data_IF_599515807984
#
_entry.id   IF_599515807984
#
_cell.length_a   1.000
_cell.length_b   1.000
_cell.length_c   1.000
_cell.angle_alpha   90.00
_cell.angle_beta   90.00
_cell.angle_gamma   90.00
#
_symmetry.space_group_name_H-M   'P 1'
#
loop_
_entity.id
_entity.type
_entity.pdbx_description
1 polymer ?
#
# COMPACT_ATOMS: atom_id res chain seq x y z
N UNK A 1 18.68 0.08 -8.71
CA UNK A 1 17.64 -0.27 -9.65
C UNK A 1 16.65 -0.84 -8.56
N UNK A 2 15.27 -0.95 -9.08
CA UNK A 2 14.17 -0.98 -7.87
C UNK A 2 13.74 -2.65 -7.87
N UNK A 3 13.64 -3.25 -6.78
CA UNK A 3 13.39 -4.99 -6.67
C UNK A 3 11.64 -4.75 -6.33
N UNK A 4 10.59 -5.20 -6.60
CA UNK A 4 9.28 -5.64 -5.40
C UNK A 4 9.47 -6.88 -5.13
N UNK A 5 9.99 -7.40 -3.89
CA UNK A 5 10.45 -8.41 -3.33
C UNK A 5 9.01 -9.02 -2.55
N UNK A 6 8.08 -9.99 -2.99
CA UNK A 6 6.92 -10.51 -2.44
C UNK A 6 7.34 -11.08 -1.37
N UNK A 7 6.76 -10.26 0.05
CA UNK A 7 6.44 -11.78 1.16
C UNK A 7 5.32 -12.41 0.88
N UNK A 8 5.36 -13.31 1.52
CA UNK A 8 4.37 -14.25 1.44
C UNK A 8 4.46 -15.28 2.89
N UNK A 9 3.88 -14.98 3.28
CA UNK A 9 2.84 -16.10 4.85
C UNK A 9 1.82 -16.89 4.23
N UNK A 10 1.81 -18.10 3.95
CA UNK A 10 0.77 -19.01 3.50
C UNK A 10 1.08 -20.42 4.60
N UNK A 11 0.30 -20.11 5.56
CA UNK A 11 0.82 -21.28 6.88
C UNK A 11 -0.11 -22.47 6.26
N UNK A 12 -1.17 -22.63 5.61
CA UNK A 12 -1.93 -23.40 4.90
C UNK A 12 -1.47 -24.36 3.53
N UNK A 13 -0.38 -23.58 2.73
CA UNK A 13 -0.56 -24.32 1.72
C UNK A 13 1.54 -24.52 1.84
N UNK A 14 2.26 -24.34 3.45
CA UNK A 14 3.17 -24.08 3.70
C UNK A 14 4.31 -23.11 2.44
N UNK A 15 3.73 -22.19 1.96
CA UNK A 15 4.09 -20.79 1.34
C UNK A 15 5.31 -19.80 2.21
N UNK A 16 6.40 -20.10 1.94
CA UNK A 16 7.18 -18.87 2.47
C UNK A 16 8.17 -18.36 1.65
N UNK A 17 7.75 -16.51 1.36
CA UNK A 17 9.24 -16.07 0.52
C UNK A 17 9.55 -14.56 1.03
N UNK A 18 10.67 -14.48 1.18
CA UNK A 18 11.55 -13.06 1.20
C UNK A 18 11.14 -12.76 2.65
N UNK A 19 11.20 -13.18 3.99
CA UNK A 19 10.77 -13.34 5.39
C UNK A 19 11.77 -12.96 6.05
N UNK A 20 12.90 -12.74 5.39
CA UNK A 20 14.11 -12.11 5.81
C UNK A 20 14.16 -10.21 5.99
N UNK A 21 13.39 -10.05 4.88
CA UNK A 21 12.70 -8.38 5.34
C UNK A 21 11.85 -8.33 6.07
N UNK A 22 11.34 -9.09 7.03
CA UNK A 22 10.47 -8.64 7.91
C UNK A 22 10.69 -8.16 8.98
N UNK A 23 11.88 -8.26 9.51
CA UNK A 23 12.67 -7.39 10.55
C UNK A 23 12.97 -6.20 10.15
N UNK A 24 13.41 -5.36 9.17
CA UNK A 24 13.39 -4.33 9.03
C UNK A 24 12.10 -3.87 8.27
N UNK A 25 10.91 -4.52 7.67
CA UNK A 25 9.51 -4.06 7.69
C UNK A 25 8.97 -3.69 8.78
N UNK A 26 9.16 -4.26 9.61
CA UNK A 26 8.04 -4.62 11.31
C UNK A 26 9.19 -3.07 11.97
N UNK A 27 10.27 -2.86 11.54
CA UNK A 27 11.24 -1.70 12.33
C UNK A 27 10.45 -0.48 11.74
N UNK A 28 10.51 -0.03 10.69
CA UNK A 28 9.86 1.12 9.95
C UNK A 28 8.24 0.96 10.09
N UNK A 29 7.44 0.15 10.32
CA UNK A 29 6.11 0.14 10.62
C UNK A 29 6.20 0.87 12.31
N UNK A 30 6.71 0.28 13.32
CA UNK A 30 7.21 0.53 14.86
C UNK A 30 7.47 2.42 14.81
N UNK A 31 8.74 2.74 13.68
CA UNK A 31 9.38 4.16 13.50
C UNK A 31 7.84 5.16 13.27
N UNK A 32 6.73 4.53 11.81
CA UNK A 32 6.18 5.62 11.52
C UNK A 32 4.47 4.70 11.71
N UNK A 33 4.26 4.45 13.17
CA UNK A 33 3.28 4.09 13.74
C UNK A 33 2.38 5.25 13.82
N UNK A 34 2.65 6.39 14.22
CA UNK A 34 2.25 7.54 14.55
C UNK A 34 1.12 8.24 12.90
N UNK A 35 1.79 7.64 12.28
CA UNK A 35 1.36 7.78 10.66
C UNK A 35 0.33 7.01 10.35
N UNK A 36 0.50 5.83 10.71
CA UNK A 36 -0.10 4.44 10.07
C UNK A 36 -1.46 3.79 10.76
N UNK A 37 -1.36 4.12 11.91
CA UNK A 37 -2.48 3.42 12.47
C UNK A 37 -3.08 4.71 13.39
N UNK A 38 -4.70 4.49 13.95
CA UNK A 38 -5.54 5.10 14.53
C UNK A 38 -5.17 4.52 15.95
N UNK A 39 -6.19 4.92 16.85
CA UNK A 39 -6.16 4.69 18.42
C UNK A 39 -6.43 3.34 18.25
N UNK A 40 -7.73 2.69 17.31
CA UNK A 40 -7.73 1.43 17.39
C UNK A 40 -7.18 0.29 17.08
N UNK A 41 -6.06 0.58 16.40
CA UNK A 41 -4.83 -0.58 16.19
C UNK A 41 -4.44 -0.68 17.75
N UNK A 42 -4.23 -1.59 17.98
CA UNK A 42 -4.11 -2.18 19.68
C UNK A 42 -3.71 -3.14 19.50
N UNK A 43 -2.34 -3.72 19.13
CA UNK A 43 -2.14 -5.30 19.27
C UNK A 43 -1.27 -5.01 20.73
N UNK A 44 -1.10 -6.10 21.54
CA UNK A 44 -0.96 -6.76 22.58
C UNK A 44 0.56 -7.28 21.96
N UNK A 45 0.77 -8.16 21.24
CA UNK A 45 1.91 -8.35 20.17
C UNK A 45 1.76 -7.77 19.37
N UNK A 46 2.83 -7.02 18.75
CA UNK A 46 2.70 -6.56 17.48
C UNK A 46 3.74 -6.92 16.72
N UNK A 47 4.64 -8.29 17.00
CA UNK A 47 4.95 -8.66 16.18
C UNK A 47 3.74 -9.94 15.33
N UNK A 48 2.85 -10.54 16.18
CA UNK A 48 1.79 -11.59 15.64
C UNK A 48 1.10 -10.14 15.07
N UNK A 49 0.64 -9.36 15.15
CA UNK A 49 0.07 -8.07 14.39
C UNK A 49 0.40 -8.15 12.93
N UNK A 50 1.52 -7.88 12.98
CA UNK A 50 2.68 -7.71 11.42
C UNK A 50 2.43 -8.92 10.56
N UNK A 51 2.56 -10.08 11.54
CA UNK A 51 2.59 -11.82 10.74
C UNK A 51 1.16 -11.51 10.36
N UNK A 52 0.17 -11.35 11.23
CA UNK A 52 -1.33 -11.72 10.57
C UNK A 52 -1.34 -10.30 9.27
N UNK A 53 -1.31 -9.35 9.59
CA UNK A 53 -1.40 -8.18 8.20
C UNK A 53 -0.83 -9.02 6.84
N UNK A 54 0.73 -9.78 7.13
CA UNK A 54 1.07 -10.14 5.85
C UNK A 54 0.16 -11.50 5.40
N UNK A 55 -0.29 -12.02 6.23
CA UNK A 55 -1.05 -13.30 6.38
C UNK A 55 -1.99 -13.39 5.49
N UNK A 56 -2.99 -11.77 5.94
CA UNK A 56 -4.14 -11.57 5.42
C UNK A 56 -3.77 -10.51 4.19
N UNK A 57 -3.79 -9.84 3.89
CA UNK A 57 -2.90 -9.68 2.48
C UNK A 57 -2.34 -10.69 1.60
N UNK A 58 -2.03 -12.26 1.75
CA UNK A 58 -1.96 -13.16 1.06
C UNK A 58 -0.69 -12.39 0.26
N UNK A 59 -0.91 -12.90 -1.27
CA UNK A 59 -0.18 -12.46 -2.20
C UNK A 59 0.56 -10.88 -2.84
N UNK A 60 0.03 -10.31 -1.82
CA UNK A 60 -0.22 -8.63 -2.14
C UNK A 60 0.21 -7.69 -1.12
N UNK A 61 1.63 -8.53 -0.19
CA UNK A 61 2.76 -7.84 0.39
C UNK A 61 4.05 -7.66 -0.34
N UNK A 62 4.37 -6.58 -0.55
CA UNK A 62 6.03 -6.35 -1.20
C UNK A 62 6.94 -5.22 -0.34
N UNK A 63 8.18 -6.24 -0.26
CA UNK A 63 9.18 -5.13 0.35
C UNK A 63 9.50 -4.37 -0.97
N UNK A 64 9.64 -3.13 -0.65
CA UNK A 64 10.54 -2.66 -1.95
C UNK A 64 12.13 -2.08 -1.43
N UNK A 65 12.83 -2.87 -2.50
CA UNK A 65 14.04 -2.84 -2.28
C UNK A 65 14.64 -1.64 -3.49
N UNK A 66 15.88 -1.28 -3.19
CA UNK A 66 17.16 -1.00 -4.12
C UNK A 66 18.01 -2.20 -4.45
N UNK A 67 17.52 -2.35 -5.47
CA UNK A 67 18.75 -3.95 -6.38
C UNK A 67 20.15 -3.83 -5.78
N UNK A 68 20.49 -2.21 -5.54
CA UNK A 68 22.36 -2.35 -6.10
C UNK A 68 22.60 -2.64 -4.72
N UNK A 69 22.29 -1.89 -3.69
CA UNK A 69 22.48 -1.62 -2.24
C UNK A 69 21.71 -3.04 -1.37
N UNK A 70 20.64 -3.47 -1.96
CA UNK A 70 19.57 -4.60 -1.31
C UNK A 70 18.92 -3.66 0.00
N UNK A 71 19.32 -2.31 0.37
CA UNK A 71 18.68 -2.07 1.09
C UNK A 71 16.77 -1.54 0.94
N UNK A 72 16.26 -2.19 2.34
CA UNK A 72 14.74 -2.13 1.99
C UNK A 72 14.70 -0.34 2.25
N UNK A 73 14.12 0.33 0.94
CA UNK A 73 13.10 1.44 1.05
C UNK A 73 11.84 1.95 1.80
N UNK A 74 11.39 0.61 1.68
CA UNK A 74 9.67 0.27 1.75
C UNK A 74 9.12 -0.68 1.65
N UNK A 75 7.72 -0.23 2.22
CA UNK A 75 7.09 -1.91 1.96
C UNK A 75 5.61 -1.12 1.39
N UNK A 76 4.94 -1.69 0.49
CA UNK A 76 3.64 -1.78 0.02
C UNK A 76 2.77 -3.16 0.25
N UNK A 77 1.29 -2.83 1.06
CA UNK A 77 0.36 -3.90 0.86
C UNK A 77 -0.83 -3.59 0.33
N UNK A 78 -1.48 -4.62 -0.08
CA UNK A 78 -3.09 -3.75 -0.27
C UNK A 78 -4.25 -5.26 0.46
N UNK A 79 -4.96 -4.42 0.78
CA UNK A 79 -6.30 -5.11 1.67
C UNK A 79 -7.32 -4.79 1.05
N UNK A 80 -8.78 -5.06 1.49
CA UNK A 80 -9.90 -3.92 1.48
C UNK A 80 -10.13 -4.74 -0.18
N UNK A 81 -10.07 -5.98 -0.27
CA UNK A 81 -10.36 -6.12 -1.74
C UNK A 81 -11.83 -6.30 -2.40
N UNK A 82 -12.45 -5.56 -3.60
CA UNK A 82 -13.38 -5.47 -4.18
C UNK A 82 -13.08 -6.67 -5.33
N UNK A 83 -14.07 -8.01 -5.35
CA UNK A 83 -14.28 -8.35 -6.54
C UNK A 83 -13.66 -9.84 -5.87
N UNK A 84 -13.59 -11.00 -7.05
CA UNK A 84 -12.79 -12.41 -6.88
C UNK A 84 -11.17 -12.45 -7.41
N UNK A 85 -10.79 -13.54 -6.88
CA UNK A 85 -9.38 -13.95 -7.27
C UNK A 85 -9.19 -13.62 -9.14
N UNK A 86 -10.10 -13.91 -9.78
CA UNK A 86 -10.65 -13.69 -11.16
C UNK A 86 -10.66 -12.85 -11.56
N UNK A 87 -11.68 -11.88 -11.45
CA UNK A 87 -11.83 -10.26 -11.32
C UNK A 87 -11.67 -9.51 -10.14
N UNK A 88 -10.20 -9.47 -9.83
CA UNK A 88 -10.23 -8.11 -8.73
C UNK A 88 -10.74 -6.81 -9.30
N UNK A 89 -11.48 -6.26 -9.02
CA UNK A 89 -12.01 -4.74 -9.06
C UNK A 89 -11.40 -3.90 -8.34
N UNK A 90 -11.04 -3.73 -7.28
CA UNK A 90 -10.35 -2.76 -6.46
C UNK A 90 -9.64 -3.17 -5.57
N UNK A 91 -8.65 -2.78 -5.02
CA UNK A 91 -8.04 -2.68 -3.56
C UNK A 91 -7.47 -2.11 -3.20
N UNK A 92 -7.68 -1.62 -1.56
CA UNK A 92 -6.89 -0.15 -1.15
C UNK A 92 -5.42 -0.57 -0.63
N UNK A 93 -4.46 -0.20 -0.92
CA UNK A 93 -3.44 0.83 -0.81
C UNK A 93 -2.71 0.82 0.08
N UNK A 94 -1.72 0.42 1.07
CA UNK A 94 -1.20 0.68 1.96
C UNK A 94 0.24 0.92 2.27
N UNK A 95 1.12 2.04 2.14
CA UNK A 95 2.64 1.92 2.32
C UNK A 95 3.02 2.81 3.04
N UNK A 96 4.55 2.47 3.67
CA UNK A 96 5.66 3.25 4.36
C UNK A 96 6.44 2.79 3.67
N UNK A 97 7.79 4.17 3.64
CA UNK A 97 8.93 4.14 3.02
C UNK A 97 9.63 5.53 3.94
N UNK A 98 10.82 4.52 4.12
CA UNK A 98 11.95 5.37 4.91
C UNK A 98 12.57 6.85 4.54
N UNK A 99 12.74 7.75 5.82
CA UNK A 99 12.50 8.99 5.32
C UNK A 99 13.72 9.45 4.42
N UNK A 100 14.50 8.75 4.02
CA UNK A 100 15.98 8.55 3.34
C UNK A 100 15.36 8.85 1.85
N UNK A 101 14.25 8.07 1.55
CA UNK A 101 13.63 7.95 0.56
C UNK A 101 12.97 9.21 -0.22
N UNK A 102 12.59 9.98 0.56
CA UNK A 102 11.65 10.64 0.13
C UNK A 102 11.20 11.80 -0.32
N UNK A 103 10.18 12.01 -1.40
CA UNK A 103 10.21 13.43 -2.52
C UNK A 103 10.54 12.67 -3.41
N UNK A 104 11.43 12.78 -4.71
CA UNK A 104 11.40 12.62 -5.94
C UNK A 104 11.79 11.07 -6.04
N UNK A 105 12.38 10.60 -5.05
CA UNK A 105 12.34 9.03 -5.34
C UNK A 105 11.54 8.20 -4.92
N UNK A 106 10.60 8.48 -3.76
CA UNK A 106 9.69 7.72 -3.46
C UNK A 106 8.16 7.90 -4.46
N UNK A 107 8.45 9.03 -5.02
CA UNK A 107 7.42 9.39 -6.51
C UNK A 107 7.69 8.72 -7.58
N UNK A 108 8.82 8.30 -7.83
CA UNK A 108 9.61 7.52 -8.74
C UNK A 108 9.03 5.68 -8.84
N UNK A 109 8.91 5.46 -7.89
CA UNK A 109 9.07 3.97 -7.16
C UNK A 109 7.62 3.56 -7.27
N UNK A 110 6.60 4.83 -6.20
CA UNK A 110 5.28 4.61 -5.97
C UNK A 110 4.33 4.67 -8.04
N UNK A 111 4.95 5.54 -8.28
CA UNK A 111 5.02 5.61 -9.85
C UNK A 111 5.18 4.17 -10.72
N UNK A 112 6.26 3.71 -10.29
CA UNK A 112 6.57 2.10 -11.03
C UNK A 112 5.63 1.16 -10.32
N UNK A 113 5.10 1.36 -9.16
CA UNK A 113 4.56 0.35 -8.63
C UNK A 113 3.01 0.00 -8.71
N UNK A 114 2.61 1.06 -8.95
CA UNK A 114 1.13 1.06 -9.34
C UNK A 114 0.93 0.30 -10.85
N UNK A 115 1.75 1.19 -11.81
CA UNK A 115 2.07 0.55 -12.81
C UNK A 115 1.93 -0.84 -13.06
N UNK A 116 3.03 -1.27 -12.47
CA UNK A 116 3.64 -3.02 -12.09
C UNK A 116 1.92 -3.60 -11.51
N UNK A 117 1.43 -2.86 -10.56
CA UNK A 117 0.05 -3.56 -10.15
C UNK A 117 -1.28 -3.52 -10.91
N UNK A 118 -1.00 -2.90 -11.73
CA UNK A 118 -2.06 -2.73 -12.65
C UNK A 118 -1.83 -3.46 -14.17
N UNK A 119 -0.54 -3.99 -13.91
CA UNK A 119 -0.34 -5.17 -15.17
C UNK A 119 -0.28 -5.75 -14.70
N UNK A 120 -0.05 -6.31 -13.68
CA UNK A 120 0.07 -7.58 -13.17
C UNK A 120 -1.20 -9.02 -12.53
N UNK A 121 -1.76 -7.56 -12.19
CA UNK A 121 -3.15 -7.89 -11.18
C UNK A 121 -4.76 -7.51 -11.35
N UNK A 122 -4.43 -7.08 -12.77
CA UNK A 122 -6.06 -6.63 -13.29
C UNK A 122 -6.46 -6.18 -12.30
N UNK A 123 -5.92 -5.29 -11.55
CA UNK A 123 -6.82 -4.19 -10.92
C UNK A 123 -7.55 -3.17 -12.07
N UNK A 124 -8.77 -2.75 -11.61
CA UNK A 124 -9.31 -2.00 -12.32
C UNK A 124 -9.34 -0.14 -11.51
N UNK A 125 -9.35 -0.29 -10.15
CA UNK A 125 -9.29 0.40 -9.63
C UNK A 125 -8.48 0.47 -8.34
N UNK A 126 -7.67 1.44 -7.85
CA UNK A 126 -6.47 1.50 -6.27
C UNK A 126 -7.01 2.20 -5.45
N UNK A 127 -7.67 2.27 -4.22
CA UNK A 127 -7.61 2.90 -3.54
C UNK A 127 -6.60 3.22 -2.36
N UNK A 128 -6.51 4.23 -1.95
CA UNK A 128 -5.98 4.66 -0.81
C UNK A 128 -6.82 5.85 0.64
N UNK A 129 -6.98 5.59 1.72
CA UNK A 129 -7.03 6.23 2.95
C UNK A 129 -6.13 6.76 3.51
N UNK A 130 -6.43 8.01 3.86
CA UNK A 130 -5.09 9.43 4.59
C UNK A 130 -5.74 9.87 5.08
N UNK A 131 -5.66 10.34 6.48
CA UNK A 131 -5.66 11.27 7.31
C UNK A 131 -5.55 12.42 6.97
N UNK A 132 -6.59 13.58 7.09
CA UNK A 132 -6.77 14.71 6.15
C UNK A 132 -5.62 15.54 6.82
N UNK A 133 -4.89 15.12 7.73
CA UNK A 133 -4.00 15.88 8.23
C UNK A 133 -2.36 15.40 7.22
N UNK A 134 -2.45 14.32 6.80
CA UNK A 134 -1.59 13.50 6.27
C UNK A 134 -1.07 14.65 4.45
N UNK A 135 -0.59 15.92 4.79
CA UNK A 135 -0.48 16.99 3.71
C UNK A 135 0.71 15.81 2.46
N UNK A 136 1.48 15.01 3.24
CA UNK A 136 2.79 14.92 2.39
C UNK A 136 2.01 13.55 1.31
N UNK A 137 1.74 12.34 2.20
CA UNK A 137 1.05 11.51 1.21
C UNK A 137 -0.08 11.76 0.16
N UNK A 138 -1.29 13.10 1.05
CA UNK A 138 -1.72 13.91 -0.27
C UNK A 138 -1.46 14.33 -1.55
N UNK A 139 0.03 14.68 -1.50
CA UNK A 139 0.73 15.42 -1.96
C UNK A 139 0.98 14.57 -3.29
N UNK A 140 1.72 12.71 -2.65
CA UNK A 140 2.52 11.93 -3.25
C UNK A 140 0.99 11.27 -4.42
N UNK A 141 0.04 10.75 -3.84
CA UNK A 141 -1.07 10.35 -4.26
C UNK A 141 -1.61 11.65 -5.52
N UNK A 142 -1.53 12.75 -5.35
CA UNK A 142 -1.88 13.53 -6.46
C UNK A 142 -0.79 13.38 -7.59
N UNK A 143 0.24 13.72 -6.77
CA UNK A 143 1.42 13.94 -8.19
C UNK A 143 1.77 12.06 -9.14
N UNK A 144 0.68 10.85 -8.65
CA UNK A 144 0.69 9.69 -9.10
C UNK A 144 -0.43 9.65 -10.26
N UNK A 145 -1.43 11.00 -10.03
CA UNK A 145 -2.67 10.76 -10.81
C UNK A 145 -4.03 10.17 -9.82
N UNK A 146 -3.45 10.04 -8.79
CA UNK A 146 -5.10 9.81 -7.87
C UNK A 146 -6.19 11.23 -7.76
N UNK A 147 -7.57 10.92 -7.41
CA UNK A 147 -8.02 11.76 -7.31
C UNK A 147 -9.13 11.33 -5.80
N UNK A 148 -9.20 12.52 -5.24
CA UNK A 148 -10.11 12.69 -4.18
C UNK A 148 -11.53 12.47 -4.28
N UNK A 149 -12.07 11.41 -3.95
CA UNK A 149 -13.63 10.62 -4.11
C UNK A 149 -14.51 11.30 -2.96
N UNK A 150 -13.65 11.25 -1.82
CA UNK A 150 -14.47 11.25 -0.08
C UNK A 150 -13.93 12.27 0.38
N UNK A 151 -14.59 12.34 1.63
CA UNK A 151 -14.22 12.81 3.10
C UNK A 151 -15.13 12.44 3.97
N UNK A 152 -14.52 11.59 4.63
CA UNK A 152 -15.37 10.64 5.83
C UNK A 152 -14.84 11.42 6.98
N UNK A 153 -15.67 12.62 7.59
CA UNK A 153 -16.06 13.25 9.35
C UNK A 153 -15.82 12.55 9.95
N UNK A 154 -14.79 12.55 10.94
CA UNK A 154 -14.80 12.04 12.24
C UNK A 154 -15.06 10.65 12.42
N UNK A 155 -14.08 10.17 11.17
CA UNK A 155 -14.41 8.52 10.70
C UNK A 155 -13.54 7.73 11.77
N UNK A 156 -12.16 8.63 12.75
CA UNK A 156 -12.01 7.47 13.50
C UNK A 156 -11.38 8.34 14.62
N UNK A 157 -10.62 7.47 15.72
CA UNK A 157 -9.93 8.49 16.47
C UNK A 157 -8.18 8.25 16.60
N UNK A 158 -7.69 9.55 16.62
CA UNK A 158 -6.16 9.39 17.16
C UNK A 158 -5.64 10.53 17.52
N UNK A 159 -4.68 9.79 18.68
CA UNK A 159 -4.59 10.85 19.92
C UNK A 159 -5.54 11.56 20.65
N UNK A 160 -6.65 10.36 21.05
CA UNK A 160 -7.97 10.70 21.52
C UNK A 160 -8.79 11.93 20.74
N UNK A 161 -8.20 12.51 19.76
CA UNK A 161 -9.13 13.17 18.73
C UNK A 161 -10.23 12.73 17.38
N UNK A 162 -11.26 13.22 17.27
CA UNK A 162 -11.85 12.45 16.15
C UNK A 162 -10.79 12.87 14.96
N UNK A 163 -10.83 12.04 14.00
CA UNK A 163 -10.15 12.60 12.34
C UNK A 163 -10.93 12.42 11.67
N UNK A 164 -10.86 13.56 10.87
CA UNK A 164 -11.08 13.60 9.12
C UNK A 164 -10.35 12.24 8.52
N UNK A 165 -11.12 11.58 7.47
CA UNK A 165 -10.32 10.87 6.45
C UNK A 165 -10.58 11.27 5.21
N UNK A 166 -10.01 11.29 4.56
CA UNK A 166 -9.94 11.53 2.67
C UNK A 166 -9.63 9.62 1.86
N UNK A 167 -10.80 9.92 0.97
CA UNK A 167 -9.89 8.55 0.12
C UNK A 167 -9.88 8.68 -1.12
N UNK A 168 -9.00 8.47 -1.77
CA UNK A 168 -8.16 8.77 -3.01
C UNK A 168 -8.27 7.27 -3.72
N UNK A 169 -8.82 7.91 -5.32
CA UNK A 169 -8.53 6.94 -6.31
C UNK A 169 -7.96 6.71 -7.63
N UNK A 170 -7.24 5.59 -8.03
CA UNK A 170 -6.88 5.91 -9.64
C UNK A 170 -7.24 4.47 -10.09
N UNK A 171 -7.75 4.90 -11.37
CA UNK A 171 -8.54 3.71 -12.08
C UNK A 171 -7.66 3.44 -13.49
N UNK A 172 -7.63 2.23 -13.31
CA UNK A 172 -6.88 2.02 -14.81
C UNK A 172 -7.58 2.70 -16.19
N UNK A 173 -6.76 2.94 -16.84
CA UNK A 173 -6.74 4.14 -18.09
C UNK A 173 -7.10 2.60 -19.18
N UNK A 174 -8.60 2.35 -19.70
CA UNK A 174 -8.80 1.30 -20.16
C UNK A 174 -8.25 1.88 -21.93
N UNK A 175 -6.96 1.72 -22.52
CA UNK A 175 -6.79 2.18 -23.87
C UNK A 175 -8.43 1.79 -24.73
N UNK A 176 -8.66 2.95 -25.26
CA UNK A 176 -9.92 3.00 -25.66
C UNK A 176 -9.77 2.60 -27.12
N UNK A 177 -9.92 0.94 -26.92
CA UNK A 177 -9.40 0.28 -28.49
C UNK A 177 -11.02 1.08 -29.21
N UNK A 178 -10.08 2.17 -30.07
CA UNK A 178 -11.42 2.43 -31.23
C UNK A 178 -11.14 1.43 -32.56
N UNK A 179 -12.53 1.43 -32.49
CA UNK A 179 -13.39 0.13 -33.35
C UNK A 179 -13.18 1.12 -34.91
N UNK A 180 -12.05 0.53 -35.34
CA UNK A 180 -12.41 0.72 -36.66
C UNK A 180 -13.50 0.44 -37.55
N UNK A 181 -14.94 0.75 -37.18
CA UNK A 181 -15.88 0.38 -38.06
C UNK A 181 -15.61 0.82 -39.46
N UNK A 182 -15.16 -0.36 -40.32
CA UNK A 182 -15.16 -0.90 -41.99
C UNK A 182 -17.01 -0.27 -42.20
#
# INVERSE_FOLDING_TARGET
MIKFAKIIIDRKNNEYRNLHFLPEVFSLMLKYERFMFDDYFQANDIVKALFDMVEASGRFFWAIVDSETNELMGFAYFDNFIGNFQNLHSAEINTCFARKYWGSQVRFVAKKFIKYCFKNYGFKKIKATVFRENLMVKGLLRSLGFKKEALLKGETIKNNKLQDVEIYSITRREKCKQKKLI
#
